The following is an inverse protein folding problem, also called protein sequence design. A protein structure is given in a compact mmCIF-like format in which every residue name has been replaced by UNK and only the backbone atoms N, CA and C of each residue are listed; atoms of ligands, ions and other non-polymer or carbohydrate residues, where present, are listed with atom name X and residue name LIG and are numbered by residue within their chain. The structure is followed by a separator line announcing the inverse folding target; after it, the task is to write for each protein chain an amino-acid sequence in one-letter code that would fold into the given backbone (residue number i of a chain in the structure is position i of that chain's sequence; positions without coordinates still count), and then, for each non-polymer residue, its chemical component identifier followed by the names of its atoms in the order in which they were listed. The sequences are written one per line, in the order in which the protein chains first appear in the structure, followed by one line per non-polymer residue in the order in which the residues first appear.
data_IF_899406364575
#
_entry.id   IF_899406364575
#
_cell.length_a   1.000
_cell.length_b   1.000
_cell.length_c   1.000
_cell.angle_alpha   90.00
_cell.angle_beta   90.00
_cell.angle_gamma   90.00
#
_symmetry.space_group_name_H-M   'P 1'
#
loop_
_entity.id
_entity.type
_entity.pdbx_description
1 polymer ?
#
# COMPACT_ATOMS: atom_id res chain seq x y z
N UNK A 1 6.25 5.83 10.08
CA UNK A 1 7.23 5.13 10.13
C UNK A 1 6.83 3.59 9.46
N UNK A 2 7.64 3.66 8.80
CA UNK A 2 7.20 1.83 7.74
C UNK A 2 8.11 0.75 8.59
N UNK A 3 7.25 -0.06 9.00
CA UNK A 3 7.84 -1.99 9.27
C UNK A 3 7.93 -2.87 8.50
N UNK A 4 8.85 -3.12 7.34
CA UNK A 4 9.16 -3.63 6.60
C UNK A 4 10.46 -3.72 5.82
N UNK A 5 10.31 -5.10 5.67
CA UNK A 5 11.90 -5.44 4.90
C UNK A 5 11.64 -5.64 3.22
N UNK A 6 12.89 -4.77 2.66
CA UNK A 6 13.23 -4.79 1.49
C UNK A 6 14.39 -6.25 0.91
N UNK A 7 14.17 -6.56 -0.23
CA UNK A 7 14.32 -7.88 -0.44
C UNK A 7 15.74 -7.49 -1.03
N UNK A 8 16.87 -8.40 -0.94
CA UNK A 8 18.06 -8.06 -2.16
C UNK A 8 17.79 -7.41 -3.39
N UNK A 9 18.64 -6.20 -3.44
CA UNK A 9 18.58 -5.73 -4.92
C UNK A 9 17.39 -4.90 -4.32
N UNK A 10 16.25 -4.65 -3.69
CA UNK A 10 15.18 -3.92 -4.01
C UNK A 10 15.42 -2.89 -3.13
N UNK A 11 14.71 -1.71 -3.64
CA UNK A 11 14.90 0.04 -3.27
C UNK A 11 13.13 0.05 -3.89
N UNK A 12 13.04 1.58 -2.59
CA UNK A 12 11.47 1.80 -2.62
C UNK A 12 12.00 3.13 -3.51
N UNK A 13 10.99 3.18 -4.38
CA UNK A 13 10.71 4.41 -5.43
C UNK A 13 10.04 5.07 -5.54
N UNK A 14 8.88 5.31 -4.34
CA UNK A 14 8.03 6.49 -3.49
C UNK A 14 6.91 6.06 -2.57
N UNK A 15 6.57 6.30 -1.74
CA UNK A 15 5.69 6.11 -0.85
C UNK A 15 4.53 7.11 -0.84
N UNK A 16 3.05 6.87 -0.68
CA UNK A 16 2.22 7.84 -1.12
C UNK A 16 1.07 7.15 -0.11
N UNK A 17 1.06 8.73 0.79
CA UNK A 17 0.32 8.06 1.93
C UNK A 17 -1.60 8.37 1.06
N UNK A 18 -2.26 8.15 2.10
CA UNK A 18 -4.07 8.77 1.78
C UNK A 18 -4.41 8.31 0.67
N UNK A 19 -3.86 6.97 0.27
CA UNK A 19 -4.52 6.49 -1.29
C UNK A 19 -5.83 5.46 -0.91
N UNK A 20 -6.80 6.38 -1.81
CA UNK A 20 -8.08 5.21 -1.73
C UNK A 20 -7.72 3.85 -2.81
N UNK A 21 -8.26 3.07 -1.70
CA UNK A 21 -8.12 1.19 -2.50
C UNK A 21 -9.55 1.19 -2.74
N UNK A 22 -9.94 0.43 -3.73
CA UNK A 22 -11.14 -0.20 -3.85
C UNK A 22 -10.92 -1.23 -4.38
N UNK A 23 -11.63 -2.19 -3.33
CA UNK A 23 -11.85 -4.28 -4.42
C UNK A 23 -12.96 -4.53 -3.56
N UNK A 24 -13.56 -5.07 -4.52
CA UNK A 24 -15.08 -5.63 -4.46
C UNK A 24 -15.84 -4.52 -4.05
N UNK A 25 -16.46 -4.70 -3.18
CA UNK A 25 -17.47 -3.55 -2.63
C UNK A 25 -16.74 -3.02 -1.47
N UNK A 26 -14.91 -3.51 -1.12
CA UNK A 26 -14.71 -2.45 0.19
C UNK A 26 -13.92 -1.68 -0.46
N UNK A 27 -13.94 0.02 0.17
CA UNK A 27 -13.27 0.82 0.25
C UNK A 27 -12.22 1.20 1.57
N UNK A 28 -10.79 1.44 1.34
CA UNK A 28 -10.03 1.62 2.60
C UNK A 28 -9.03 2.68 1.74
N UNK A 29 -8.42 3.51 2.90
CA UNK A 29 -7.47 4.59 2.37
C UNK A 29 -5.95 3.99 3.51
N UNK A 30 -5.39 3.93 2.69
CA UNK A 30 -4.11 3.20 2.60
C UNK A 30 -3.15 3.93 2.54
N UNK A 31 -2.05 3.44 2.91
CA UNK A 31 -0.32 3.97 2.43
C UNK A 31 0.23 2.76 1.28
N UNK A 32 1.18 3.40 0.19
CA UNK A 32 1.13 2.30 -0.43
C UNK A 32 2.87 2.69 -0.78
N UNK A 33 3.93 1.31 -0.70
CA UNK A 33 4.93 2.25 -0.90
C UNK A 33 5.14 1.31 -2.67
N UNK A 34 6.02 1.90 -3.31
CA UNK A 34 6.12 1.36 -4.48
C UNK A 34 7.39 1.10 -4.73
N UNK A 35 7.83 -0.73 -4.75
CA UNK A 35 9.08 -0.40 -4.87
C UNK A 35 9.61 -0.87 -6.11
N UNK A 36 11.03 -1.29 -6.90
CA UNK A 36 11.45 -1.94 -7.62
C UNK A 36 10.97 -3.55 -8.34
N UNK A 37 10.17 -4.22 -7.11
CA UNK A 37 9.66 -5.41 -7.36
C UNK A 37 8.68 -5.67 -6.70
N UNK A 38 7.77 -4.90 -5.69
CA UNK A 38 6.91 -5.25 -5.12
C UNK A 38 5.82 -3.78 -5.38
N UNK A 39 4.60 -3.35 -4.43
CA UNK A 39 3.46 -2.66 -4.04
C UNK A 39 3.11 -2.88 -3.04
N UNK A 40 3.65 -2.81 -2.28
CA UNK A 40 3.31 -2.98 -0.60
C UNK A 40 2.23 -2.11 0.17
N UNK A 41 1.33 -2.71 0.48
CA UNK A 41 0.36 -1.78 1.28
C UNK A 41 0.59 -1.83 2.83
N UNK A 42 0.38 -0.68 3.76
CA UNK A 42 0.35 -0.17 5.03
C UNK A 42 -0.55 0.21 5.80
N UNK A 43 -0.90 -0.52 6.02
CA UNK A 43 -0.97 0.08 7.43
C UNK A 43 -1.09 0.31 8.86
N UNK A 44 -1.60 0.64 10.39
CA UNK A 44 -1.32 0.69 11.38
C UNK A 44 -2.20 -1.13 12.07
N UNK A 45 -1.28 -1.62 12.75
CA UNK A 45 -1.81 -2.75 13.09
C UNK A 45 -2.32 -2.59 14.41
N UNK A 46 -3.52 -2.75 14.71
CA UNK A 46 -4.00 -2.19 16.29
C UNK A 46 -4.34 -3.67 16.90
N UNK A 47 -3.25 -4.13 17.75
CA UNK A 47 -3.49 -5.53 18.18
C UNK A 47 -3.68 -5.05 19.55
N UNK A 48 -3.67 -4.09 20.03
CA UNK A 48 -3.78 -3.75 21.76
C UNK A 48 -4.14 -2.33 21.84
N UNK A 49 -5.68 -2.09 21.23
CA UNK A 49 -6.39 -0.52 21.05
C UNK A 49 -6.24 0.26 22.64
N UNK A 50 -6.80 -1.11 24.02
CA UNK A 50 -6.65 0.02 25.14
C UNK A 50 -5.61 0.24 25.37
N UNK A 51 -4.31 -0.62 25.60
CA UNK A 51 -3.03 0.06 25.61
C UNK A 51 -2.28 0.90 25.35
N UNK A 52 -3.14 1.17 23.97
CA UNK A 52 -2.48 2.83 23.19
C UNK A 52 -3.48 3.83 23.41
N UNK A 53 -4.49 3.90 23.87
CA UNK A 53 -5.16 4.63 24.26
C UNK A 53 -4.58 5.11 25.76
N UNK A 54 -4.04 3.80 26.59
CA UNK A 54 -3.84 4.25 27.89
C UNK A 54 -2.23 5.27 27.81
N UNK A 55 -1.56 4.49 26.53
CA UNK A 55 -0.17 5.34 26.77
C UNK A 55 -0.27 6.69 26.29
N UNK A 56 -1.46 7.18 25.27
CA UNK A 56 -1.66 8.33 24.61
C UNK A 56 -2.25 9.39 25.93
N UNK A 57 -3.13 8.80 27.10
CA UNK A 57 -3.44 9.02 27.91
C UNK A 57 -2.69 9.66 29.14
N UNK A 58 -1.41 8.81 29.00
CA UNK A 58 -0.59 9.38 30.21
C UNK A 58 0.49 9.98 29.18
N UNK A 59 0.50 10.81 28.45
CA UNK A 59 1.49 11.34 27.83
C UNK A 59 2.82 10.64 27.63
N UNK A 60 3.04 9.38 27.28
CA UNK A 60 4.08 8.58 26.39
C UNK A 60 4.03 9.15 25.54
N UNK A 61 5.44 9.31 24.70
CA UNK A 61 5.74 9.26 23.35
C UNK A 61 5.57 7.89 22.89
N UNK A 62 4.55 7.90 22.01
CA UNK A 62 4.32 6.65 21.10
C UNK A 62 4.52 6.67 19.59
N UNK A 63 5.48 5.65 19.17
CA UNK A 63 6.13 5.65 17.73
C UNK A 63 4.66 4.72 17.19
N UNK A 64 4.09 5.01 16.34
CA UNK A 64 3.63 4.29 15.62
C UNK A 64 4.15 3.46 13.82
N UNK A 65 4.15 2.20 13.79
CA UNK A 65 4.44 2.20 12.65
C UNK A 65 3.57 1.23 11.73
N UNK A 66 3.91 1.72 10.55
CA UNK A 66 2.83 1.40 9.57
C UNK A 66 3.61 0.02 9.14
N UNK A 67 2.77 -0.82 9.26
CA UNK A 67 3.09 -2.44 8.78
C UNK A 67 2.55 -2.80 7.26
N UNK A 68 3.18 -3.79 6.91
CA UNK A 68 2.91 -4.55 5.59
C UNK A 68 1.56 -5.10 5.68
N UNK A 69 0.10 -4.90 5.43
CA UNK A 69 -0.73 -6.26 5.48
C UNK A 69 -1.39 -6.98 4.11
N UNK A 70 -0.68 -6.61 3.20
CA UNK A 70 -0.94 -6.94 1.64
C UNK A 70 0.13 -6.60 0.83
N UNK A 71 0.38 -7.26 0.02
CA UNK A 71 1.70 -6.84 -1.14
C UNK A 71 1.26 -7.57 -2.57
N UNK A 72 2.11 -6.93 -3.40
CA UNK A 72 1.51 -7.82 -4.81
C UNK A 72 3.12 -7.80 -5.49
N UNK A 73 3.35 -8.89 -6.16
CA UNK A 73 4.29 -9.19 -7.05
C UNK A 73 4.49 -7.95 -8.12
N UNK A 74 5.47 -6.91 -8.69
CA UNK A 74 4.88 -6.26 -9.88
C UNK A 74 4.82 -7.24 -11.26
N UNK A 75 5.86 -8.63 -11.19
CA UNK A 75 5.75 -9.83 -11.87
C UNK A 75 4.01 -10.62 -12.24
N UNK A 76 3.48 -10.46 -11.10
CA UNK A 76 1.90 -10.85 -10.97
C UNK A 76 0.71 -9.96 -11.72
N UNK A 77 1.36 -8.78 -12.14
CA UNK A 77 0.09 -7.67 -12.52
C UNK A 77 0.24 -7.79 -14.32
N UNK A 78 -0.91 -8.42 -14.73
CA UNK A 78 -1.12 -8.66 -15.61
C UNK A 78 -1.45 -7.02 -16.87
N UNK A 79 -2.30 -6.92 -16.26
CA UNK A 79 -2.58 -4.99 -17.34
C UNK A 79 -3.03 -3.86 -15.57
N UNK A 80 -2.76 -3.31 -16.31
CA UNK A 80 -3.26 -1.53 -15.58
C UNK A 80 -4.30 -0.65 -16.60
N UNK A 81 -5.60 -0.12 -16.32
CA UNK A 81 -6.29 0.71 -16.77
C UNK A 81 -6.45 1.89 -16.38
N UNK A 82 -6.73 3.09 -17.04
CA UNK A 82 -7.27 3.99 -16.58
C UNK A 82 -8.18 4.64 -17.10
N UNK A 83 -9.34 4.69 -15.94
CA UNK A 83 -10.61 5.31 -16.11
C UNK A 83 -10.81 6.07 -14.92
N UNK A 84 -12.32 6.16 -14.56
CA UNK A 84 -12.49 6.97 -13.40
C UNK A 84 -11.59 6.99 -12.33
N UNK A 85 -11.22 6.07 -11.77
CA UNK A 85 -10.47 5.57 -10.98
C UNK A 85 -9.46 4.25 -11.73
N UNK A 86 -8.06 4.31 -11.32
CA UNK A 86 -7.29 3.67 -11.98
C UNK A 86 -7.13 2.24 -11.44
N UNK A 87 -7.54 1.01 -12.54
CA UNK A 87 -7.39 -0.47 -12.03
C UNK A 87 -6.23 -1.01 -12.44
N UNK A 88 -5.71 -1.88 -11.38
CA UNK A 88 -4.71 -3.21 -11.80
C UNK A 88 -5.34 -4.11 -11.85
N UNK A 89 -4.85 -5.10 -12.42
CA UNK A 89 -5.71 -6.44 -12.78
C UNK A 89 -4.44 -7.19 -12.49
N UNK A 90 -4.74 -8.43 -11.63
CA UNK A 90 -3.21 -9.13 -11.65
C UNK A 90 -3.44 -10.45 -12.25
N UNK A 91 -2.72 -11.35 -12.60
CA UNK A 91 -2.89 -12.74 -13.39
C UNK A 91 -3.57 -13.35 -13.07
N UNK A 92 -3.87 -13.65 -11.64
CA UNK A 92 -4.88 -14.74 -11.56
C UNK A 92 -6.34 -13.82 -11.19
N UNK A 93 -6.65 -12.86 -11.66
CA UNK A 93 -7.69 -12.39 -12.35
C UNK A 93 -8.39 -11.17 -11.61
N UNK A 94 -7.94 -11.51 -10.08
CA UNK A 94 -8.21 -10.23 -8.62
C UNK A 94 -7.96 -9.05 -9.30
N UNK A 95 -8.32 -8.05 -8.86
CA UNK A 95 -8.24 -6.91 -9.11
C UNK A 95 -8.45 -5.87 -7.89
N UNK A 96 -7.43 -4.81 -8.44
CA UNK A 96 -8.34 -3.70 -7.28
C UNK A 96 -8.42 -2.36 -8.07
N UNK A 97 -8.64 -0.88 -7.63
CA UNK A 97 -8.53 0.24 -8.29
C UNK A 97 -8.18 1.11 -7.21
N UNK A 98 -8.00 2.44 -7.47
CA UNK A 98 -6.58 3.27 -6.86
C UNK A 98 -6.98 4.31 -7.01
N UNK A 99 -7.23 5.71 -6.31
CA UNK A 99 -7.22 7.46 -6.87
C UNK A 99 -6.00 7.71 -7.24
N UNK A 100 -4.97 7.49 -7.29
CA UNK A 100 -3.50 8.06 -7.06
C UNK A 100 -2.59 8.04 -8.58
N UNK A 101 -2.99 9.23 -9.52
CA UNK A 101 -2.55 9.34 -10.68
C UNK A 101 -0.92 9.11 -10.64
N UNK A 102 -0.43 9.54 -9.71
CA UNK A 102 1.12 9.61 -9.85
C UNK A 102 1.63 8.12 -9.76
N UNK A 103 0.59 7.48 -8.74
CA UNK A 103 1.26 5.85 -8.77
C UNK A 103 0.63 5.06 -9.98
N UNK A 104 0.02 5.49 -10.62
CA UNK A 104 -0.69 4.86 -12.02
C UNK A 104 0.64 5.14 -13.27
N UNK A 105 1.06 6.67 -13.24
CA UNK A 105 2.12 6.80 -14.24
C UNK A 105 3.09 5.92 -13.67
N UNK A 106 3.65 5.95 -12.85
CA UNK A 106 4.86 5.29 -12.17
C UNK A 106 4.53 3.55 -12.55
N UNK A 107 3.77 2.74 -12.08
CA UNK A 107 3.52 1.66 -12.53
C UNK A 107 3.71 1.45 -14.18
N UNK A 108 3.02 2.40 -14.84
CA UNK A 108 2.97 2.19 -16.74
C UNK A 108 4.20 2.04 -16.66
N UNK A 109 5.40 2.89 -15.99
CA UNK A 109 6.67 3.16 -16.77
C UNK A 109 7.27 2.00 -16.31
N UNK A 110 6.72 1.06 -14.88
CA UNK A 110 8.08 -0.17 -14.65
C UNK A 110 7.03 -1.38 -15.62
N UNK A 111 6.17 -1.29 -15.59
CA UNK A 111 5.41 -2.77 -15.94
C UNK A 111 5.64 -2.41 -17.75
N UNK A 112 6.13 -1.32 -18.53
CA UNK A 112 5.66 -1.56 -19.79
C UNK A 112 7.53 -2.33 -20.37
#
# INVERSE_FOLDING_TARGET
MYNFNLNKDEEIIKVFDDVLIRQEENEKVTTIALTNKRVLFLDYLIENEGLEVLRIARGMNYIKYKEVYYQINLNDIESIIKDKFYKVILKNKNSFEFDKGELYSLLEQIIK
#
